data_IF_681469063981
#
_entry.id   IF_681469063981
#
_cell.length_a   1.000
_cell.length_b   1.000
_cell.length_c   1.000
_cell.angle_alpha   90.00
_cell.angle_beta   90.00
_cell.angle_gamma   90.00
#
_symmetry.space_group_name_H-M   'P 1'
#
loop_
_entity.id
_entity.type
_entity.pdbx_description
1 polymer ?
#
# COMPACT_ATOMS: atom_id res chain seq x y z
N UNK A 1 -29.53 8.49 13.14
CA UNK A 1 -28.56 6.94 13.02
C UNK A 1 -27.15 7.57 12.14
N UNK A 2 -26.24 7.88 12.88
CA UNK A 2 -24.64 7.66 12.09
C UNK A 2 -24.96 6.24 10.94
N UNK A 3 -24.78 6.38 10.08
CA UNK A 3 -24.17 4.67 9.42
C UNK A 3 -23.15 4.24 9.86
N UNK A 4 -23.05 3.14 9.95
CA UNK A 4 -21.93 2.33 9.79
C UNK A 4 -20.87 2.50 8.99
N UNK A 5 -19.79 2.76 8.83
CA UNK A 5 -19.19 3.41 7.75
C UNK A 5 -18.54 1.88 6.79
N UNK A 6 -18.39 1.63 5.90
CA UNK A 6 -18.39 0.05 5.32
C UNK A 6 -16.86 0.29 5.32
N UNK A 7 -16.01 -0.94 5.90
CA UNK A 7 -14.85 -1.87 5.60
C UNK A 7 -13.91 -1.25 4.56
N UNK A 8 -14.72 -1.00 3.36
CA UNK A 8 -13.94 -0.05 2.36
C UNK A 8 -14.08 1.36 2.29
N UNK A 9 -15.29 1.92 3.06
CA UNK A 9 -14.92 3.30 3.16
C UNK A 9 -13.91 3.63 4.45
N UNK A 10 -13.65 3.13 5.21
CA UNK A 10 -12.90 3.01 6.14
C UNK A 10 -11.05 2.85 5.82
N UNK A 11 -11.24 2.23 4.80
CA UNK A 11 -10.07 2.34 3.58
C UNK A 11 -9.71 3.59 3.19
N UNK A 12 -10.36 3.69 2.40
CA UNK A 12 -10.80 5.59 1.51
C UNK A 12 -10.61 6.47 2.33
N UNK A 13 -11.49 6.43 4.21
CA UNK A 13 -11.09 7.70 4.76
C UNK A 13 -9.40 7.77 5.42
N UNK A 14 -8.87 6.28 5.80
CA UNK A 14 -7.55 6.44 5.83
C UNK A 14 -6.53 6.93 5.02
N UNK A 15 -6.91 6.37 3.58
CA UNK A 15 -5.72 6.95 2.25
C UNK A 15 -6.04 8.45 2.62
N UNK A 16 -7.26 8.91 2.41
CA UNK A 16 -7.77 10.27 2.53
C UNK A 16 -6.61 11.13 3.68
N UNK A 17 -6.85 10.43 4.76
CA UNK A 17 -5.86 10.71 5.78
C UNK A 17 -4.65 10.89 5.28
N UNK A 18 -3.81 9.93 5.09
CA UNK A 18 -2.71 9.95 4.55
C UNK A 18 -1.97 10.61 3.82
N UNK A 19 -3.05 10.82 2.35
CA UNK A 19 -2.24 11.31 1.09
C UNK A 19 -3.82 12.78 0.26
N UNK A 20 -4.45 13.16 1.40
CA UNK A 20 -5.59 13.80 0.86
C UNK A 20 -6.65 13.40 -0.36
N UNK A 21 -6.46 12.38 -0.64
CA UNK A 21 -7.65 11.75 -1.30
C UNK A 21 -7.20 9.85 -1.75
N UNK A 22 -8.36 9.31 -2.45
CA UNK A 22 -8.30 8.16 -1.93
C UNK A 22 -7.91 7.67 -3.49
N UNK A 23 -6.65 6.96 -3.99
CA UNK A 23 -6.31 6.94 -5.20
C UNK A 23 -6.53 5.66 -5.92
N UNK A 24 -8.00 5.06 -5.68
CA UNK A 24 -8.33 3.85 -6.09
C UNK A 24 -9.05 3.99 -7.65
N UNK A 25 -9.09 5.29 -8.34
CA UNK A 25 -9.22 5.63 -9.74
C UNK A 25 -8.24 6.26 -10.29
N UNK A 26 -7.18 6.27 -9.50
CA UNK A 26 -5.83 6.98 -10.46
C UNK A 26 -5.23 5.69 -11.13
N UNK A 27 -4.77 6.79 -12.45
CA UNK A 27 -4.65 6.22 -13.30
C UNK A 27 -2.76 6.51 -13.45
N UNK A 28 -1.91 5.11 -14.06
CA UNK A 28 -0.50 5.80 -14.04
C UNK A 28 0.64 4.99 -12.58
N UNK A 29 1.57 5.69 -12.61
CA UNK A 29 2.36 4.74 -11.75
C UNK A 29 3.00 5.53 -10.48
N UNK A 30 2.66 4.48 -9.53
CA UNK A 30 2.49 4.11 -8.23
C UNK A 30 4.02 4.33 -7.55
N UNK A 31 4.68 4.75 -6.58
CA UNK A 31 5.99 4.80 -6.20
C UNK A 31 6.06 4.83 -4.78
N UNK A 32 6.10 3.83 -4.02
CA UNK A 32 6.56 3.47 -2.17
C UNK A 32 7.79 3.71 -2.17
N UNK A 33 8.43 4.64 -1.90
CA UNK A 33 9.52 4.42 -1.05
C UNK A 33 9.37 5.26 0.44
N UNK A 34 10.59 5.05 1.00
CA UNK A 34 11.06 5.18 2.20
C UNK A 34 12.14 6.35 2.16
N UNK A 35 12.09 7.53 2.04
CA UNK A 35 12.65 8.72 1.73
C UNK A 35 12.23 9.39 2.62
N UNK A 36 13.41 10.31 3.27
CA UNK A 36 13.79 11.26 4.51
C UNK A 36 14.24 12.80 3.59
N UNK A 37 13.42 13.94 3.71
CA UNK A 37 13.39 15.14 2.99
C UNK A 37 14.72 15.87 3.81
N UNK A 38 16.13 16.03 3.41
CA UNK A 38 16.83 16.52 4.31
C UNK A 38 16.53 17.94 4.07
N UNK A 39 17.91 18.79 5.25
CA UNK A 39 17.29 20.23 5.21
C UNK A 39 17.66 21.19 3.89
N UNK A 40 18.15 20.35 2.88
CA UNK A 40 18.94 21.00 1.71
C UNK A 40 18.11 20.92 0.51
N UNK A 41 16.84 20.11 1.25
CA UNK A 41 15.62 19.64 -0.14
C UNK A 41 15.88 18.44 -0.65
N UNK A 42 16.99 17.81 -0.33
CA UNK A 42 16.92 16.65 -1.21
C UNK A 42 16.20 15.44 -0.70
N UNK A 43 15.78 14.21 -1.35
CA UNK A 43 15.09 13.40 -1.21
C UNK A 43 15.79 12.22 -0.98
N UNK A 44 17.22 11.78 -0.32
CA UNK A 44 17.34 10.26 -0.28
C UNK A 44 17.04 9.27 0.50
N UNK A 45 16.56 8.05 -0.46
CA UNK A 45 15.81 6.76 -0.41
C UNK A 45 16.54 6.41 0.99
N UNK A 46 15.87 5.38 1.72
CA UNK A 46 16.61 4.66 3.02
C UNK A 46 16.34 3.11 2.77
N UNK A 47 17.39 2.90 2.80
CA UNK A 47 17.40 1.34 3.16
C UNK A 47 16.84 0.87 4.83
N UNK A 48 15.96 0.33 4.05
CA UNK A 48 14.75 -0.51 5.23
C UNK A 48 15.27 -1.47 5.68
N UNK A 49 15.55 -2.03 6.57
CA UNK A 49 16.20 -3.69 7.61
C UNK A 49 15.53 -3.44 8.62
N UNK A 50 15.78 -4.92 9.08
CA UNK A 50 15.59 -5.18 10.45
C UNK A 50 15.79 -4.32 11.81
N UNK A 51 16.74 -3.50 11.93
CA UNK A 51 16.67 -1.97 12.43
C UNK A 51 15.93 -1.08 12.63
N UNK A 52 15.33 -0.68 11.29
CA UNK A 52 14.61 0.54 11.31
C UNK A 52 13.03 0.13 12.00
N UNK A 53 12.92 1.58 12.54
CA UNK A 53 11.74 1.63 13.40
C UNK A 53 10.33 1.03 12.39
N UNK A 54 9.12 0.10 13.29
CA UNK A 54 8.54 -0.37 12.63
C UNK A 54 7.30 0.88 12.51
N UNK A 55 6.88 1.15 11.53
CA UNK A 55 5.57 2.26 10.90
C UNK A 55 4.19 1.28 10.67
N UNK A 56 2.93 1.36 11.46
CA UNK A 56 1.84 0.67 10.95
C UNK A 56 1.41 2.01 9.70
N UNK A 57 1.83 2.68 9.54
CA UNK A 57 0.79 3.79 8.35
C UNK A 57 2.08 3.25 7.01
N UNK A 58 3.28 2.88 7.49
CA UNK A 58 4.44 2.42 6.08
C UNK A 58 3.71 1.00 5.80
N UNK A 59 3.06 -0.12 6.52
CA UNK A 59 2.86 -0.82 6.32
C UNK A 59 1.34 -1.16 5.47
N UNK A 60 0.49 -0.58 6.58
CA UNK A 60 -0.40 0.02 5.59
C UNK A 60 -0.75 0.74 4.00
N UNK A 61 0.26 1.54 3.75
CA UNK A 61 0.23 2.01 2.49
C UNK A 61 1.25 1.65 1.57
N UNK A 62 1.98 0.54 1.89
CA UNK A 62 2.60 -0.56 0.97
C UNK A 62 1.05 -1.68 0.80
N UNK A 63 0.50 -1.79 1.67
CA UNK A 63 -0.61 -3.17 1.51
C UNK A 63 -1.69 -2.34 0.48
N UNK A 64 -2.20 -0.97 0.83
CA UNK A 64 -2.71 -0.14 -0.20
C UNK A 64 -2.53 -0.05 -1.74
N UNK A 65 -1.31 -0.05 -1.56
CA UNK A 65 -0.49 -0.20 -3.13
C UNK A 65 -0.87 -0.92 -3.75
N UNK A 66 -0.33 -2.11 -2.98
CA UNK A 66 -0.50 -4.02 -4.13
C UNK A 66 -2.31 -3.64 -3.85
N UNK A 67 -2.72 -3.32 -3.15
CA UNK A 67 -4.03 -3.99 -3.32
C UNK A 67 -4.57 -3.19 -4.71
N UNK A 68 -3.97 -2.26 -5.14
CA UNK A 68 -4.16 -1.15 -6.30
C UNK A 68 -3.57 -1.93 -7.30
N UNK A 69 -2.56 -2.27 -7.63
CA UNK A 69 -2.13 -2.78 -8.44
C UNK A 69 -2.18 -4.27 -9.70
N UNK A 70 -2.64 -4.10 -10.60
CA UNK A 70 -2.85 -5.25 -11.25
C UNK A 70 -2.11 -6.81 -11.05
N UNK A 71 -0.96 -6.43 -11.26
CA UNK A 71 0.12 -7.45 -10.86
C UNK A 71 1.48 -6.95 -10.18
N UNK A 72 2.07 -7.73 -9.69
CA UNK A 72 3.04 -7.35 -8.70
C UNK A 72 4.88 -8.25 -9.16
N UNK A 73 5.35 -6.97 -9.93
CA UNK A 73 6.97 -7.92 -10.48
C UNK A 73 7.87 -8.03 -9.58
N UNK A 74 8.52 -8.78 -8.90
CA UNK A 74 9.45 -8.42 -7.99
C UNK A 74 11.18 -8.99 -8.54
N UNK A 75 11.68 -8.80 -8.28
CA UNK A 75 13.33 -9.22 -8.92
C UNK A 75 13.49 -10.43 -8.54
N UNK A 76 14.70 -11.26 -9.16
CA UNK A 76 14.89 -12.76 -8.94
C UNK A 76 16.01 -12.57 -7.32
N UNK A 77 16.41 -11.35 -7.17
CA UNK A 77 17.13 -11.20 -5.94
C UNK A 77 16.30 -11.34 -4.59
N UNK A 78 14.98 -10.19 -4.54
CA UNK A 78 14.46 -10.36 -3.78
C UNK A 78 13.56 -11.57 -3.36
N UNK A 79 13.42 -13.10 -4.33
CA UNK A 79 12.98 -14.01 -4.36
C UNK A 79 13.79 -15.00 -3.63
N UNK A 80 14.88 -14.62 -3.76
CA UNK A 80 16.29 -15.38 -3.03
C UNK A 80 16.58 -14.78 -1.85
N UNK A 81 16.66 -13.55 -1.62
CA UNK A 81 16.86 -13.29 -0.11
C UNK A 81 15.89 -13.19 0.82
N UNK A 82 14.45 -13.48 0.13
CA UNK A 82 13.18 -13.43 0.92
C UNK A 82 12.32 -14.85 0.46
N UNK A 83 12.56 -16.05 0.53
CA UNK A 83 11.94 -17.75 -0.47
C UNK A 83 10.97 -17.32 0.01
N UNK A 84 10.06 -16.87 1.54
CA UNK A 84 9.14 -17.16 1.64
C UNK A 84 8.16 -16.13 1.65
N UNK A 85 8.52 -15.09 0.76
CA UNK A 85 7.54 -14.08 0.87
C UNK A 85 6.16 -14.21 -0.36
N UNK A 86 5.09 -13.67 0.86
CA UNK A 86 3.94 -14.31 0.48
C UNK A 86 3.17 -12.04 0.24
N UNK A 87 2.46 -11.87 -1.12
CA UNK A 87 1.85 -10.78 -1.29
C UNK A 87 0.47 -11.00 -1.53
N UNK A 88 -0.14 -12.01 -0.60
CA UNK A 88 -1.82 -12.60 -0.60
C UNK A 88 -1.78 -12.02 0.65
N UNK A 89 -3.48 -11.00 0.55
CA UNK A 89 -3.38 -10.05 0.94
C UNK A 89 -4.85 -10.53 2.12
N UNK A 90 -5.04 -10.21 3.39
CA UNK A 90 -5.82 -11.38 4.15
C UNK A 90 -6.81 -10.01 5.03
N UNK A 91 -6.45 -9.09 4.81
CA UNK A 91 -7.53 -7.64 5.41
C UNK A 91 -8.07 -7.47 4.82
N UNK A 92 -9.79 -8.32 5.64
CA UNK A 92 -11.21 -7.74 4.90
C UNK A 92 -11.56 -6.62 3.72
N UNK A 93 -11.11 -5.49 5.32
CA UNK A 93 -11.33 -4.23 4.62
C UNK A 93 -10.54 -3.70 3.13
N UNK A 94 -9.11 -4.08 3.46
CA UNK A 94 -8.70 -4.21 1.96
C UNK A 94 -8.76 -4.73 0.89
N UNK A 95 -9.35 -6.18 0.98
CA UNK A 95 -9.96 -6.39 0.26
C UNK A 95 -11.54 -6.07 -0.40
N UNK A 96 -12.02 -5.82 0.58
CA UNK A 96 -13.53 -5.11 -0.07
C UNK A 96 -13.22 -3.69 -0.40
N UNK A 97 -12.48 -2.83 -0.19
CA UNK A 97 -12.03 -1.70 -1.15
C UNK A 97 -11.44 -1.97 -2.12
N UNK A 98 -10.37 -2.94 -1.98
CA UNK A 98 -9.87 -3.14 -4.31
C UNK A 98 -11.22 -3.98 -4.93
N UNK A 99 -12.16 -4.11 -4.69
CA UNK A 99 -13.42 -4.90 -4.94
C UNK A 99 -14.06 -3.61 -5.25
N UNK A 100 -14.78 -2.50 -4.04
CA UNK A 100 -15.50 -1.71 -4.09
C UNK A 100 -15.37 -0.30 -4.84
N UNK A 101 -13.95 0.09 -4.45
CA UNK A 101 -13.61 1.24 -5.10
C UNK A 101 -12.59 1.21 -6.16
N UNK A 102 -11.47 0.22 -5.97
CA UNK A 102 -10.72 -0.18 -7.46
C UNK A 102 -11.61 -0.89 -8.26
N UNK A 103 -12.55 -2.02 -8.09
CA UNK A 103 -13.01 -2.87 -8.99
C UNK A 103 -12.39 -3.41 -9.61
N UNK A 104 -11.47 -4.30 -8.91
CA UNK A 104 -11.02 -5.69 -9.45
C UNK A 104 -11.54 -6.69 -8.02
N UNK A 105 -11.82 -7.60 -8.39
CA UNK A 105 -12.47 -8.94 -7.64
C UNK A 105 -11.64 -9.68 -7.28
N UNK A 106 -10.55 -10.10 -8.15
CA UNK A 106 -9.49 -11.05 -7.97
C UNK A 106 -8.47 -10.17 -7.05
N UNK A 107 -7.16 -11.00 -6.48
CA UNK A 107 -6.02 -10.46 -6.15
C UNK A 107 -5.15 -10.31 -7.48
N UNK A 108 -3.99 -9.36 -6.97
CA UNK A 108 -3.16 -8.76 -8.12
C UNK A 108 -2.07 -10.25 -8.48
N UNK A 109 -2.03 -10.76 -9.39
CA UNK A 109 -1.28 -11.65 -10.25
C UNK A 109 0.39 -11.51 -9.90
#
# INVERSE_FOLDING_TARGET
>A
MASATSPAESVSAKLRELYGEDPARDEGVLHVVAAWQAPDGRLPVLAIGPSSPASPRDAFALRAARMRADAIVTTGRILRDEPDVTHAERDAALLAWRRERVGRAEPPR
#
